data_IF_765360224329
#
_entry.id   IF_765360224329
#
_cell.length_a   1.000
_cell.length_b   1.000
_cell.length_c   1.000
_cell.angle_alpha   90.00
_cell.angle_beta   90.00
_cell.angle_gamma   90.00
#
_symmetry.space_group_name_H-M   'P 1'
#
loop_
_entity.id
_entity.type
_entity.pdbx_description
1 polymer ?
#
# COMPACT_ATOMS: atom_id res chain seq x y z
N UNK A 1 -14.14 -10.38 4.82
CA UNK A 1 -12.43 -9.60 4.37
C UNK A 1 -12.80 -7.82 4.19
N UNK A 2 -13.60 -7.75 3.41
CA UNK A 2 -14.36 -6.21 3.03
C UNK A 2 -14.85 -5.47 4.62
N UNK A 3 -15.31 -6.42 5.22
CA UNK A 3 -15.41 -5.24 6.89
C UNK A 3 -14.39 -4.91 7.66
N UNK A 4 -13.12 -5.77 7.45
CA UNK A 4 -12.33 -5.98 7.98
C UNK A 4 -11.28 -4.50 7.48
N UNK A 5 -11.52 -4.59 6.32
CA UNK A 5 -10.68 -3.89 5.64
C UNK A 5 -10.77 -2.49 5.79
N UNK A 6 -12.03 -2.29 5.63
CA UNK A 6 -12.88 -0.85 6.00
C UNK A 6 -12.76 -0.43 7.32
N UNK A 7 -13.15 -1.36 8.32
CA UNK A 7 -13.33 -1.23 9.60
C UNK A 7 -11.72 -0.47 10.43
N UNK A 8 -11.26 -1.67 9.89
CA UNK A 8 -9.46 -1.16 10.73
C UNK A 8 -9.46 0.24 9.39
N UNK A 9 -9.59 0.49 8.02
CA UNK A 9 -9.12 1.73 7.52
C UNK A 9 -9.65 2.60 7.89
N UNK A 10 -10.79 2.73 8.45
CA UNK A 10 -11.44 3.71 9.42
C UNK A 10 -10.81 4.30 10.08
N UNK A 11 -10.71 3.35 11.22
CA UNK A 11 -10.02 3.53 12.50
C UNK A 11 -8.23 3.82 12.46
N UNK A 12 -7.70 3.59 11.21
CA UNK A 12 -6.69 4.51 10.90
C UNK A 12 -6.53 5.75 10.68
N UNK A 13 -7.58 5.71 9.36
CA UNK A 13 -8.13 7.46 9.04
C UNK A 13 -8.26 8.42 10.35
N UNK A 14 -8.66 7.82 11.40
CA UNK A 14 -8.83 8.44 12.51
C UNK A 14 -7.85 8.93 13.32
N UNK A 15 -6.72 7.90 13.38
CA UNK A 15 -5.72 7.77 14.48
C UNK A 15 -4.92 9.13 12.84
N UNK A 16 -5.01 9.10 12.35
CA UNK A 16 -3.97 9.43 11.10
C UNK A 16 -4.48 11.22 11.02
N UNK A 17 -5.88 11.62 11.28
CA UNK A 17 -6.14 12.99 11.49
C UNK A 17 -5.34 13.70 12.73
N UNK A 18 -5.38 12.47 13.58
CA UNK A 18 -4.67 13.59 14.43
C UNK A 18 -3.10 13.68 14.85
N UNK A 19 -2.42 12.17 14.50
CA UNK A 19 -1.27 12.05 14.31
C UNK A 19 -0.30 13.41 12.85
N UNK A 20 -1.23 13.25 12.20
CA UNK A 20 -0.48 14.77 10.76
C UNK A 20 -0.86 15.79 11.42
N UNK A 21 -1.55 16.48 12.59
CA UNK A 21 -2.39 17.47 12.61
C UNK A 21 -1.45 18.92 12.73
N UNK A 22 -0.10 18.22 13.14
CA UNK A 22 0.76 19.77 13.51
C UNK A 22 1.77 19.74 11.80
N UNK A 23 1.65 19.07 11.19
CA UNK A 23 2.30 18.99 9.82
C UNK A 23 1.61 19.92 8.19
N UNK A 24 2.69 20.48 7.85
CA UNK A 24 1.83 21.10 6.95
C UNK A 24 0.96 20.45 5.70
N UNK A 25 -0.48 21.46 5.64
CA UNK A 25 -1.44 20.98 4.59
C UNK A 25 -0.94 20.12 3.44
N UNK A 26 0.08 20.94 2.77
CA UNK A 26 0.88 19.72 1.53
C UNK A 26 1.46 18.66 2.05
N UNK A 27 2.02 18.32 2.78
CA UNK A 27 2.43 16.99 3.47
C UNK A 27 0.82 16.08 4.20
N UNK A 28 0.30 17.03 4.64
CA UNK A 28 -1.11 16.18 5.15
C UNK A 28 -1.85 15.82 3.93
N UNK A 29 -1.91 16.53 2.53
CA UNK A 29 -2.72 16.00 1.84
C UNK A 29 -2.22 15.00 1.13
N UNK A 30 -0.88 14.93 0.78
CA UNK A 30 -0.21 13.54 0.44
C UNK A 30 -0.10 12.75 1.29
N UNK A 31 0.19 12.06 2.25
CA UNK A 31 -0.16 11.14 3.10
C UNK A 31 -1.77 10.73 3.12
N UNK A 32 -2.83 11.46 3.15
CA UNK A 32 -3.59 10.97 3.04
C UNK A 32 -4.19 10.46 1.21
N UNK A 33 -3.90 11.07 0.40
CA UNK A 33 -3.84 10.62 -1.25
C UNK A 33 -3.27 9.40 -1.31
N UNK A 34 -2.52 8.96 -0.06
CA UNK A 34 -1.61 7.51 -0.40
C UNK A 34 -2.53 6.43 0.31
N UNK A 35 -3.14 7.21 1.41
CA UNK A 35 -3.63 5.99 2.36
C UNK A 35 -4.90 5.75 1.79
N UNK A 36 -5.68 6.54 0.90
CA UNK A 36 -6.85 6.60 0.15
C UNK A 36 -6.58 5.52 -1.07
N UNK A 37 -5.07 5.81 -1.80
CA UNK A 37 -4.38 5.13 -2.42
C UNK A 37 -4.48 3.18 -2.16
N UNK A 38 -4.05 3.18 -1.08
CA UNK A 38 -4.04 2.17 0.08
C UNK A 38 -4.96 1.04 -0.03
N UNK A 39 -5.90 2.10 0.19
CA UNK A 39 -7.43 1.23 0.99
C UNK A 39 -8.14 0.88 -0.13
N UNK A 40 -7.67 1.84 -1.85
CA UNK A 40 -8.45 1.65 -2.67
C UNK A 40 -7.85 0.02 -3.80
N UNK A 41 -6.72 0.11 -3.39
CA UNK A 41 -5.72 -1.12 -3.99
C UNK A 41 -5.86 -2.41 -3.51
N UNK A 42 -6.56 -2.39 -1.94
CA UNK A 42 -6.39 -3.56 -1.16
C UNK A 42 -7.89 -3.87 -0.97
N UNK A 43 -8.68 -2.93 -1.52
CA UNK A 43 -10.34 -3.56 -1.83
C UNK A 43 -10.28 -3.53 -3.33
N UNK A 44 -9.31 -3.52 -4.37
CA UNK A 44 -9.37 -4.18 -5.35
C UNK A 44 -8.76 -5.87 -5.25
N UNK A 45 -8.24 -6.63 -4.43
CA UNK A 45 -7.09 -7.42 -3.88
C UNK A 45 -8.26 -8.24 -3.69
N UNK A 46 -8.86 -7.57 -2.71
CA UNK A 46 -10.09 -8.27 -2.17
C UNK A 46 -11.23 -8.96 -2.72
N UNK A 47 -11.69 -8.03 -3.82
CA UNK A 47 -12.86 -8.51 -4.49
C UNK A 47 -12.04 -9.30 -5.78
N UNK A 48 -10.93 -9.19 -5.68
CA UNK A 48 -10.60 -9.88 -7.14
C UNK A 48 -10.96 -11.32 -6.89
N UNK A 49 -11.66 -11.91 -8.31
CA UNK A 49 -12.16 -12.84 -8.35
C UNK A 49 -11.33 -13.84 -9.28
N UNK A 50 -10.20 -13.32 -9.96
CA UNK A 50 -9.00 -14.30 -10.91
C UNK A 50 -7.75 -13.41 -10.33
N UNK A 51 -7.06 -14.25 -10.68
CA UNK A 51 -5.41 -14.20 -10.24
C UNK A 51 -4.71 -12.95 -11.36
N UNK A 52 -5.43 -12.53 -12.45
CA UNK A 52 -4.76 -10.84 -13.27
C UNK A 52 -5.50 -9.86 -12.28
N UNK A 53 -6.57 -9.93 -11.69
CA UNK A 53 -6.87 -8.83 -10.64
C UNK A 53 -6.27 -9.00 -9.01
N UNK A 54 -5.90 -10.01 -8.49
CA UNK A 54 -5.52 -9.88 -7.54
C UNK A 54 -4.10 -10.10 -8.40
N UNK A 55 -3.48 -10.25 -8.65
CA UNK A 55 -2.11 -9.12 -9.50
C UNK A 55 -2.69 -8.12 -8.92
N UNK A 56 -3.17 -7.23 -10.04
CA UNK A 56 -2.78 -5.78 -9.87
C UNK A 56 -2.73 -5.34 -8.60
N UNK A 57 -4.19 -5.84 -7.94
CA UNK A 57 -4.64 -5.83 -6.36
C UNK A 57 -2.90 -5.45 -5.89
N UNK A 58 -2.52 -6.46 -5.64
CA UNK A 58 -1.16 -6.96 -5.24
C UNK A 58 -0.08 -6.02 -5.56
N UNK A 59 0.41 -5.68 -6.67
CA UNK A 59 1.45 -4.60 -7.40
C UNK A 59 1.00 -3.01 -6.82
N UNK A 60 -0.77 -2.72 -6.78
CA UNK A 60 -1.05 -1.75 -6.31
C UNK A 60 -0.72 -1.37 -4.53
N UNK A 61 -1.13 -2.43 -3.75
CA UNK A 61 -0.79 -2.49 -2.34
C UNK A 61 0.70 -2.52 -2.07
N UNK A 62 1.92 -2.82 -2.81
CA UNK A 62 2.99 -3.13 -2.76
C UNK A 62 3.47 -1.68 -3.05
N UNK A 63 3.22 -1.37 -4.54
CA UNK A 63 3.64 0.21 -4.72
C UNK A 63 3.05 1.27 -3.31
N UNK A 64 1.48 1.14 -2.61
CA UNK A 64 1.17 2.16 -1.68
C UNK A 64 2.36 1.68 -0.76
N UNK A 65 2.46 0.70 -0.23
CA UNK A 65 3.42 0.48 0.81
C UNK A 65 4.98 1.07 0.58
N UNK A 66 5.23 1.19 -0.87
CA UNK A 66 6.50 1.66 -0.72
C UNK A 66 6.61 3.69 -0.77
N UNK A 67 5.47 4.14 -1.53
CA UNK A 67 4.77 5.80 -0.54
C UNK A 67 4.80 6.24 0.43
N UNK A 68 4.03 5.32 1.62
CA UNK A 68 3.63 5.33 2.80
C UNK A 68 5.18 5.52 3.60
N UNK A 69 5.96 4.50 2.93
CA UNK A 69 7.76 3.70 3.94
C UNK A 69 8.34 5.23 3.77
N UNK A 70 8.51 4.98 2.12
CA UNK A 70 9.04 6.62 2.06
C UNK A 70 8.14 8.17 2.29
N UNK A 71 7.69 8.42 2.75
CA UNK A 71 6.79 9.37 2.83
C UNK A 71 7.96 10.45 3.33
N UNK A 72 8.71 10.14 3.85
CA UNK A 72 9.95 11.47 4.94
C UNK A 72 10.78 11.44 3.79
N UNK A 73 10.76 10.96 2.94
CA UNK A 73 11.94 10.83 1.61
C UNK A 73 13.30 11.81 1.62
N UNK A 74 13.11 13.00 2.67
CA UNK A 74 14.39 14.01 3.03
C UNK A 74 14.98 12.59 3.71
N UNK A 75 14.87 12.11 4.47
CA UNK A 75 15.27 11.16 5.14
C UNK A 75 15.89 9.70 4.93
N UNK A 76 17.31 9.88 4.76
CA UNK A 76 18.23 8.79 4.06
C UNK A 76 17.46 7.14 4.68
N UNK A 77 17.29 7.39 5.95
CA UNK A 77 16.71 5.98 6.62
C UNK A 77 15.68 5.45 6.05
N UNK A 78 14.12 6.55 5.65
CA UNK A 78 12.93 6.22 5.06
C UNK A 78 13.24 5.56 3.64
N UNK A 79 13.96 6.39 2.95
CA UNK A 79 14.28 6.26 1.91
C UNK A 79 15.09 5.07 1.37
N UNK A 80 15.87 4.70 2.22
CA UNK A 80 16.54 3.50 1.84
C UNK A 80 15.73 2.26 2.66
N UNK A 81 14.61 2.32 3.19
CA UNK A 81 13.60 1.44 4.18
C UNK A 81 12.44 1.09 3.18
N UNK A 82 12.45 2.26 2.65
CA UNK A 82 11.19 1.82 1.66
C UNK A 82 11.71 1.29 0.49
N UNK A 83 12.93 1.32 0.01
CA UNK A 83 13.25 0.67 -1.30
C UNK A 83 13.68 -0.47 -1.02
N UNK A 84 13.96 -1.08 0.23
CA UNK A 84 13.99 -2.08 1.02
C UNK A 84 13.10 -2.99 0.56
N UNK A 85 11.25 -2.37 1.49
CA UNK A 85 10.64 -3.19 1.60
C UNK A 85 9.72 -3.04 -0.47
N UNK A 86 10.32 -2.27 -0.94
CA UNK A 86 9.79 -2.83 -2.67
C UNK A 86 10.76 -3.82 -3.18
N UNK A 87 12.03 -3.63 -3.32
CA UNK A 87 12.42 -5.16 -3.80
C UNK A 87 12.02 -6.00 -2.97
N UNK A 88 12.33 -6.05 -1.78
CA UNK A 88 11.59 -7.30 -1.63
C UNK A 88 10.11 -8.08 -1.55
N UNK A 89 8.99 -7.08 -2.14
CA UNK A 89 7.83 -7.08 -2.37
C UNK A 89 7.80 -7.33 -3.63
N UNK A 90 8.97 -7.36 -4.62
CA UNK A 90 9.23 -7.97 -6.23
C UNK A 90 9.42 -8.79 -6.29
N UNK A 91 9.96 -9.60 -5.17
CA UNK A 91 10.84 -10.88 -5.35
C UNK A 91 9.58 -11.93 -5.10
N UNK A 92 8.86 -11.31 -4.26
CA UNK A 92 6.97 -12.12 -3.90
C UNK A 92 6.24 -12.01 -5.26
N UNK A 93 6.50 -10.63 -6.06
CA UNK A 93 5.73 -10.52 -7.14
C UNK A 93 6.22 -11.53 -8.28
N UNK A 94 7.38 -11.74 -8.55
CA UNK A 94 8.27 -13.00 -9.37
C UNK A 94 7.79 -14.23 -8.86
N UNK A 95 7.67 -14.68 -7.90
CA UNK A 95 6.97 -15.52 -7.28
C UNK A 95 5.71 -16.26 -7.30
N UNK A 96 4.80 -14.89 -7.35
CA UNK A 96 3.39 -14.95 -7.51
C UNK A 96 3.13 -15.25 -9.10
N UNK A 97 3.78 -14.71 -10.41
CA UNK A 97 3.50 -14.72 -11.53
C UNK A 97 3.98 -15.88 -11.95
N UNK A 98 5.14 -16.39 -11.70
CA UNK A 98 5.24 -17.91 -11.80
C UNK A 98 4.45 -18.62 -11.22
N UNK A 99 3.77 -18.96 -10.19
CA UNK A 99 2.69 -20.02 -9.75
C UNK A 99 1.62 -19.48 -10.43
N UNK A 100 1.05 -18.34 -10.84
CA UNK A 100 -0.08 -18.05 -12.12
C UNK A 100 0.49 -18.43 -12.93
N UNK A 101 1.60 -18.77 -13.82
CA UNK A 101 2.21 -19.44 -15.10
C UNK A 101 1.75 -20.65 -15.12
N UNK A 102 2.28 -21.10 -13.77
CA UNK A 102 2.24 -22.95 -13.78
C UNK A 102 0.75 -23.48 -13.57
N UNK A 103 -0.06 -22.32 -13.12
CA UNK A 103 -1.48 -23.10 -12.80
C UNK A 103 -2.37 -22.87 -14.18
N UNK A 104 -1.93 -22.51 -15.26
CA UNK A 104 -2.60 -22.50 -16.33
C UNK A 104 -1.66 -23.06 -17.41
#
# INVERSE_FOLDING_TARGET
>A
MILIVTGIGSLIHVYSTAYMHEERDAEYARYFSYLNLFATFMLVLVLGANFLVLFVGWEGVGLCSYLLIGFWYQKKSASDAGKKAFIVNRIGDFAFVLGVLLTF
#
